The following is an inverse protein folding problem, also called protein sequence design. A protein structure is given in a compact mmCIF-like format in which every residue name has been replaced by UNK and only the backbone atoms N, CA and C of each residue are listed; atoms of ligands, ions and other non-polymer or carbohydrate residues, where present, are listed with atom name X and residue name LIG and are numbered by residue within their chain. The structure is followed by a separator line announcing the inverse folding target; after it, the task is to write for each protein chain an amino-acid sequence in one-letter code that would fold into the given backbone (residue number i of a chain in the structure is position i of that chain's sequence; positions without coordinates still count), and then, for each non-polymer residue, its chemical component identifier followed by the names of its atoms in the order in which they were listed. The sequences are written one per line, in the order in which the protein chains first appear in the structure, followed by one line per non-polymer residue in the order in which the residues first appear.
data_IF_314525257830
#
_entry.id   IF_314525257830
#
_cell.length_a   1.000
_cell.length_b   1.000
_cell.length_c   1.000
_cell.angle_alpha   90.00
_cell.angle_beta   90.00
_cell.angle_gamma   90.00
#
_symmetry.space_group_name_H-M   'P 1'
#
loop_
_entity.id
_entity.type
_entity.pdbx_description
1 polymer ?
#
# COMPACT_ATOMS: atom_id res chain seq x y z
N UNK A 1 1.63 -32.63 -1.55
CA UNK A 1 0.70 -31.81 -2.34
C UNK A 1 0.37 -30.94 -2.48
N UNK A 2 0.98 -29.82 -3.62
CA UNK A 2 1.21 -28.13 -3.14
C UNK A 2 -0.71 -28.02 -3.77
N UNK A 3 -0.83 -27.24 -2.83
CA UNK A 3 -2.40 -26.69 -3.61
C UNK A 3 -2.18 -25.56 -4.73
N UNK A 4 -2.73 -25.88 -5.77
CA UNK A 4 -2.80 -24.90 -6.43
C UNK A 4 -3.55 -23.21 -6.14
N UNK A 5 -2.72 -22.45 -5.79
CA UNK A 5 -3.47 -21.22 -5.17
C UNK A 5 -4.15 -20.41 -6.44
N UNK A 6 -5.58 -20.23 -6.36
CA UNK A 6 -6.21 -19.52 -7.85
C UNK A 6 -6.29 -17.83 -7.43
N UNK A 7 -5.05 -17.15 -8.39
CA UNK A 7 -4.95 -15.79 -8.57
C UNK A 7 -6.25 -14.86 -8.80
N UNK A 8 -7.01 -13.99 -7.98
CA UNK A 8 -8.00 -13.66 -8.41
C UNK A 8 -7.48 -11.92 -8.69
N UNK A 9 -7.45 -11.65 -10.29
CA UNK A 9 -6.80 -10.65 -10.74
C UNK A 9 -7.65 -9.27 -10.63
N UNK A 10 -8.71 -9.35 -9.41
CA UNK A 10 -9.58 -8.09 -9.37
C UNK A 10 -8.42 -7.30 -8.21
N UNK A 11 -8.07 -7.81 -7.35
CA UNK A 11 -7.46 -7.19 -6.04
C UNK A 11 -6.08 -7.17 -5.86
N UNK A 12 -5.20 -8.18 -6.76
CA UNK A 12 -4.00 -8.33 -6.84
C UNK A 12 -2.88 -8.60 -5.61
N UNK A 13 -3.87 -9.43 -4.25
CA UNK A 13 -3.20 -10.17 -3.00
C UNK A 13 -2.61 -10.66 -3.36
N UNK A 14 -2.84 -12.14 -4.53
CA UNK A 14 -1.93 -12.96 -4.68
C UNK A 14 -0.65 -12.39 -5.57
N UNK A 15 -0.50 -11.87 -5.90
CA UNK A 15 0.75 -10.86 -6.51
C UNK A 15 1.93 -10.23 -6.02
N UNK A 16 1.49 -9.90 -4.38
CA UNK A 16 1.91 -9.41 -3.56
C UNK A 16 2.68 -10.27 -2.40
N UNK A 17 1.97 -11.37 -2.25
CA UNK A 17 2.27 -12.97 -1.76
C UNK A 17 3.05 -13.74 -2.47
N UNK A 18 2.88 -13.72 -3.71
CA UNK A 18 3.97 -14.53 -4.56
C UNK A 18 5.37 -13.92 -4.79
N UNK A 19 5.16 -12.21 -5.03
CA UNK A 19 6.46 -11.57 -5.42
C UNK A 19 7.09 -11.71 -3.91
N UNK A 20 6.40 -11.25 -2.93
CA UNK A 20 7.43 -11.50 -1.32
C UNK A 20 7.91 -12.93 -1.11
N UNK A 21 7.63 -14.11 -1.98
CA UNK A 21 8.32 -15.40 -1.70
C UNK A 21 8.62 -16.19 -2.50
N UNK A 22 9.30 -15.43 -3.57
CA UNK A 22 9.56 -15.90 -5.21
C UNK A 22 11.46 -16.42 -4.73
N UNK A 23 11.01 -17.35 -5.34
CA UNK A 23 12.52 -18.38 -5.10
C UNK A 23 12.74 -18.96 -3.78
N UNK A 24 11.83 -19.39 -3.55
CA UNK A 24 11.42 -19.97 -1.65
C UNK A 24 10.35 -21.07 -1.62
N UNK A 25 11.38 -22.42 -1.10
CA UNK A 25 10.36 -23.58 -0.64
C UNK A 25 9.69 -23.70 0.68
N UNK A 26 8.73 -24.12 0.75
CA UNK A 26 7.84 -24.55 2.07
C UNK A 26 8.48 -23.95 3.48
N UNK A 27 9.74 -24.39 3.75
CA UNK A 27 10.51 -24.52 4.44
C UNK A 27 10.82 -23.14 4.40
N UNK A 28 11.46 -22.33 4.14
CA UNK A 28 12.11 -20.84 4.23
C UNK A 28 11.39 -20.10 3.86
N UNK A 29 9.69 -20.43 3.27
CA UNK A 29 8.76 -18.97 4.01
C UNK A 29 8.61 -19.29 5.21
N UNK A 30 8.54 -20.11 5.65
CA UNK A 30 7.83 -20.35 7.59
C UNK A 30 8.97 -19.70 8.15
N UNK A 31 10.49 -19.94 8.06
CA UNK A 31 11.36 -19.04 8.84
C UNK A 31 11.36 -17.50 8.27
N UNK A 32 11.15 -17.21 7.52
CA UNK A 32 11.20 -15.74 6.77
C UNK A 32 9.77 -15.26 6.37
N UNK A 33 8.79 -15.42 7.70
CA UNK A 33 7.45 -14.70 7.24
C UNK A 33 7.50 -12.73 6.86
N UNK A 34 7.25 -12.71 6.12
CA UNK A 34 7.37 -10.86 5.86
C UNK A 34 6.11 -10.20 6.72
N UNK A 35 5.30 -11.04 7.14
CA UNK A 35 4.17 -10.50 8.18
C UNK A 35 4.13 -11.07 9.19
N UNK A 36 4.88 -11.42 9.74
CA UNK A 36 5.65 -11.77 11.38
C UNK A 36 5.74 -10.67 12.05
N UNK A 37 5.66 -10.75 13.13
CA UNK A 37 6.52 -10.28 14.45
C UNK A 37 7.65 -9.13 14.13
N UNK A 38 8.59 -9.14 13.34
CA UNK A 38 9.89 -8.33 12.88
C UNK A 38 9.21 -7.60 12.35
N UNK A 39 8.70 -6.31 12.55
CA UNK A 39 7.64 -5.88 11.66
C UNK A 39 8.73 -4.25 10.70
N UNK A 40 7.67 -4.43 9.19
CA UNK A 40 8.04 -3.06 8.52
C UNK A 40 6.98 -2.21 9.11
N UNK A 41 5.92 -1.99 9.96
CA UNK A 41 5.14 -1.26 10.64
C UNK A 41 6.07 -0.05 10.54
N UNK A 42 5.93 1.23 9.89
CA UNK A 42 6.33 2.46 10.14
C UNK A 42 4.85 3.18 10.97
N UNK A 43 5.30 3.90 11.59
CA UNK A 43 4.44 5.11 12.37
C UNK A 43 4.01 5.68 11.37
N UNK A 44 2.69 5.71 11.63
CA UNK A 44 2.01 6.53 9.90
C UNK A 44 1.83 7.65 9.93
N UNK A 45 2.21 8.63 11.32
CA UNK A 45 2.49 9.73 10.79
C UNK A 45 3.92 10.39 10.52
N UNK A 46 5.46 9.08 10.65
CA UNK A 46 6.02 8.89 9.72
C UNK A 46 6.00 9.07 8.39
N UNK A 47 5.78 7.56 8.24
CA UNK A 47 5.07 7.67 6.86
C UNK A 47 4.54 9.14 5.83
N UNK A 48 3.26 9.26 6.38
CA UNK A 48 2.79 10.53 5.80
C UNK A 48 3.73 11.66 6.19
N UNK A 49 4.77 11.81 6.79
CA UNK A 49 5.49 12.74 6.95
C UNK A 49 6.71 12.62 6.03
N UNK A 50 7.03 11.42 5.14
CA UNK A 50 7.85 11.69 4.56
C UNK A 50 7.67 10.61 3.18
N UNK A 51 6.36 10.64 2.79
CA UNK A 51 5.49 10.50 1.70
C UNK A 51 4.96 11.59 0.84
N UNK A 52 5.43 11.94 -0.38
CA UNK A 52 5.17 12.58 -1.04
C UNK A 52 3.82 12.41 -1.62
N UNK A 53 3.03 11.59 -2.04
CA UNK A 53 1.34 11.40 -1.97
C UNK A 53 0.74 12.13 -1.02
N UNK A 54 1.11 11.58 0.26
CA UNK A 54 0.49 12.39 1.36
C UNK A 54 0.81 13.85 1.31
N UNK A 55 1.50 14.44 0.74
CA UNK A 55 1.38 16.09 0.52
C UNK A 55 0.92 16.46 -0.38
N UNK A 56 1.18 15.79 -1.31
CA UNK A 56 0.68 16.48 -2.10
C UNK A 56 -0.93 16.35 -2.81
N UNK A 57 -1.27 15.14 -2.66
CA UNK A 57 -2.80 14.96 -1.96
C UNK A 57 -3.17 16.30 -1.27
N UNK A 58 -2.52 16.45 -0.45
CA UNK A 58 -3.26 17.42 0.95
C UNK A 58 -3.12 19.09 -0.14
N UNK A 59 -2.10 19.19 -0.63
CA UNK A 59 -1.85 20.30 -1.56
C UNK A 59 -2.92 20.55 -2.97
N UNK A 60 -3.19 19.35 -3.28
CA UNK A 60 -3.75 19.75 -4.67
C UNK A 60 -5.61 20.00 -4.02
N UNK A 61 -5.72 19.30 -2.58
CA UNK A 61 -7.34 19.21 -2.56
C UNK A 61 -7.36 20.97 -1.95
N UNK A 62 -6.40 21.79 -1.22
CA UNK A 62 -6.32 23.16 -1.11
C UNK A 62 -6.81 24.10 -2.12
N UNK A 63 -5.85 23.37 -3.20
CA UNK A 63 -6.05 24.13 -4.76
C UNK A 63 -7.22 23.92 -5.55
N UNK A 64 -7.58 22.66 -5.62
CA UNK A 64 -9.03 22.54 -5.42
C UNK A 64 -9.91 23.10 -4.82
N UNK A 65 -9.76 23.67 -3.80
CA UNK A 65 -11.40 23.93 -2.93
C UNK A 65 -11.18 25.60 -3.60
N UNK A 66 -10.33 26.39 -3.11
CA UNK A 66 -9.83 27.60 -3.73
C UNK A 66 -10.15 27.69 -4.93
N UNK A 67 -10.39 26.79 -6.20
CA UNK A 67 -10.30 26.94 -7.41
C UNK A 67 -12.17 26.79 -7.49
N UNK A 68 -12.62 25.91 -6.88
CA UNK A 68 -14.16 25.44 -6.46
C UNK A 68 -14.78 26.77 -5.74
N UNK A 69 -14.09 27.63 -5.37
CA UNK A 69 -15.06 28.92 -4.47
C UNK A 69 -15.01 29.92 -5.48
N UNK A 70 -14.03 29.62 -6.41
CA UNK A 70 -13.78 30.92 -7.44
C UNK A 70 -14.60 30.73 -8.47
N UNK A 71 -14.59 29.66 -8.86
CA UNK A 71 -14.97 29.10 -9.96
C UNK A 71 -16.39 29.17 -9.78
N UNK A 72 -17.15 28.57 -8.94
CA UNK A 72 -18.78 28.40 -8.46
C UNK A 72 -18.92 29.26 -7.24
N UNK A 73 -18.34 29.99 -6.33
CA UNK A 73 -19.03 30.48 -5.34
C UNK A 73 -19.35 29.57 -3.94
N UNK A 74 -18.93 28.28 -3.98
CA UNK A 74 -19.40 26.96 -2.90
C UNK A 74 -17.92 27.45 -1.78
N UNK A 75 -18.88 27.61 -0.43
CA UNK A 75 -18.21 28.31 0.75
C UNK A 75 -18.23 27.07 0.95
#
# INVERSE_FOLDING_TARGET
MATERESCGRCGVSVAVEAANADRDDGERAERDPYGEGRIEVDERELRRLSPGAWLSGIAERIGSVGDRIAWGRR
#
